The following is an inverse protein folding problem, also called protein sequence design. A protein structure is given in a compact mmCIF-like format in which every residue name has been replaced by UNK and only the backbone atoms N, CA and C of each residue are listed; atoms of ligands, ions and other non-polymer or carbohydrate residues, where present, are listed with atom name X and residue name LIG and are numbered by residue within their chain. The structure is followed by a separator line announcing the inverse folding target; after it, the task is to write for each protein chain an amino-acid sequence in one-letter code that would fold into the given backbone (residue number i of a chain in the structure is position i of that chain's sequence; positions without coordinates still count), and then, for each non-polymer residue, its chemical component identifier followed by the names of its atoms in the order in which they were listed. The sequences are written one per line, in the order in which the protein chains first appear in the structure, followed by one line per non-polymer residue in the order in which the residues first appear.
data_IF_966411856591
#
_entry.id   IF_966411856591
#
_cell.length_a   1.000
_cell.length_b   1.000
_cell.length_c   1.000
_cell.angle_alpha   90.00
_cell.angle_beta   90.00
_cell.angle_gamma   90.00
#
_symmetry.space_group_name_H-M   'P 1'
#
loop_
_entity.id
_entity.type
_entity.pdbx_description
1 polymer ?
#
# COMPACT_ATOMS: atom_id res chain seq x y z
N UNK A 1 -3.75 -23.19 -20.39
CA UNK A 1 -3.41 -22.03 -19.79
C UNK A 1 -3.22 -20.75 -20.45
N UNK A 2 -4.57 -20.29 -20.51
CA UNK A 2 -4.36 -19.00 -21.50
C UNK A 2 -4.47 -17.49 -20.50
N UNK A 3 -5.30 -18.16 -19.38
CA UNK A 3 -5.88 -16.54 -19.00
C UNK A 3 -4.51 -15.67 -18.42
N UNK A 4 -3.46 -16.12 -17.81
CA UNK A 4 -2.35 -14.88 -17.81
C UNK A 4 -2.17 -14.22 -18.81
N UNK A 5 -2.21 -14.91 -20.35
CA UNK A 5 -1.75 -14.40 -21.55
C UNK A 5 -2.60 -13.67 -21.73
N UNK A 6 -3.89 -13.76 -21.84
CA UNK A 6 -5.06 -12.52 -21.96
C UNK A 6 -4.97 -11.68 -21.10
N UNK A 7 -4.66 -11.59 -19.63
CA UNK A 7 -4.43 -10.26 -18.65
C UNK A 7 -3.50 -9.63 -19.23
N UNK A 8 -2.43 -10.29 -19.86
CA UNK A 8 -1.36 -8.94 -19.80
C UNK A 8 -1.35 -8.14 -21.82
N UNK A 9 -2.65 -9.29 -22.42
CA UNK A 9 -2.51 -8.62 -23.90
C UNK A 9 -3.86 -8.16 -24.10
N UNK A 10 -4.86 -8.58 -23.30
CA UNK A 10 -6.46 -7.96 -23.69
C UNK A 10 -6.33 -6.56 -22.58
N UNK A 11 -7.13 -5.31 -23.20
CA UNK A 11 -7.28 -4.35 -22.53
C UNK A 11 -8.19 -4.67 -21.50
N UNK A 12 -8.81 -5.10 -21.11
CA UNK A 12 -9.51 -5.89 -19.68
C UNK A 12 -8.51 -5.57 -18.70
N UNK A 13 -7.43 -6.72 -18.59
CA UNK A 13 -6.78 -7.03 -18.65
C UNK A 13 -5.71 -5.81 -17.93
N UNK A 14 -4.82 -5.32 -18.35
CA UNK A 14 -4.42 -4.33 -18.59
C UNK A 14 -4.50 -3.07 -17.29
N UNK A 15 -6.14 -2.55 -17.76
CA UNK A 15 -6.88 -2.11 -17.01
C UNK A 15 -7.59 -2.75 -15.44
N UNK A 16 -7.49 -3.42 -15.40
CA UNK A 16 -7.56 -4.44 -13.90
C UNK A 16 -6.42 -4.66 -12.91
N UNK A 17 -5.36 -4.81 -13.88
CA UNK A 17 -3.79 -4.82 -13.58
C UNK A 17 -3.29 -3.43 -12.89
N UNK A 18 -3.89 -2.06 -13.74
CA UNK A 18 -3.81 -0.86 -13.24
C UNK A 18 -4.11 -0.69 -11.93
N UNK A 19 -5.47 -1.34 -11.87
CA UNK A 19 -6.20 -0.96 -10.32
C UNK A 19 -5.62 -1.87 -9.74
N UNK A 20 -5.49 -3.07 -9.47
CA UNK A 20 -4.53 -4.28 -8.78
C UNK A 20 -3.75 -2.81 -8.05
N UNK A 21 -2.69 -2.51 -8.66
CA UNK A 21 -1.29 -2.14 -8.59
C UNK A 21 -1.65 -0.61 -7.89
N UNK A 22 -2.59 -0.04 -7.99
CA UNK A 22 -2.91 1.29 -7.75
C UNK A 22 -3.43 0.71 -5.76
N UNK A 23 -4.79 0.11 -6.02
CA UNK A 23 -5.11 -0.57 -4.64
C UNK A 23 -3.70 -1.16 -3.87
N UNK A 24 -3.17 -2.01 -4.35
CA UNK A 24 -1.73 -2.21 -3.13
C UNK A 24 -0.59 -1.45 -3.16
N UNK A 25 -0.73 -0.43 -4.33
CA UNK A 25 0.39 0.77 -4.04
C UNK A 25 -0.01 1.83 -2.96
N UNK A 26 -1.62 1.96 -2.71
CA UNK A 26 -2.50 2.81 -1.55
C UNK A 26 -1.95 1.73 -0.32
N UNK A 27 -2.48 0.77 -0.69
CA UNK A 27 -2.07 0.08 0.96
C UNK A 27 -1.18 0.37 1.39
N UNK A 28 -0.06 0.03 0.76
CA UNK A 28 1.46 0.01 1.09
C UNK A 28 1.63 1.59 1.73
N UNK A 29 1.77 2.54 0.99
CA UNK A 29 1.74 3.68 0.99
C UNK A 29 0.97 4.03 2.64
N UNK A 30 -0.63 3.68 2.72
CA UNK A 30 -0.75 3.60 3.88
C UNK A 30 -0.47 3.30 5.02
N UNK A 31 0.23 2.37 5.12
CA UNK A 31 1.00 1.07 6.08
C UNK A 31 2.46 2.05 6.61
N UNK A 32 2.76 2.24 5.35
CA UNK A 32 4.16 3.53 5.92
C UNK A 32 3.97 4.57 6.66
N UNK A 33 2.65 5.67 6.11
CA UNK A 33 2.08 6.65 6.53
C UNK A 33 1.74 6.21 8.17
N UNK A 34 1.14 5.47 8.30
CA UNK A 34 0.68 4.99 9.89
C UNK A 34 1.87 4.49 10.82
N UNK A 35 2.80 3.89 9.96
CA UNK A 35 4.15 3.46 10.56
C UNK A 35 4.63 5.05 11.02
N UNK A 36 4.79 5.45 9.99
CA UNK A 36 5.45 6.81 10.39
C UNK A 36 5.01 7.81 11.30
N UNK A 37 3.74 8.02 11.00
CA UNK A 37 2.80 8.75 11.94
C UNK A 37 3.22 8.23 13.44
N UNK A 38 2.64 6.69 13.45
CA UNK A 38 2.80 6.01 14.87
C UNK A 38 4.46 6.05 15.35
N UNK A 39 5.61 5.87 15.20
CA UNK A 39 6.60 5.93 15.26
C UNK A 39 6.98 7.71 15.98
N UNK A 40 6.42 8.26 15.63
CA UNK A 40 6.53 9.91 15.76
C UNK A 40 5.52 10.26 17.18
N UNK A 41 4.31 9.52 17.18
CA UNK A 41 3.75 9.58 18.52
C UNK A 41 4.03 8.72 19.42
N UNK A 42 4.41 7.64 18.86
CA UNK A 42 4.98 6.67 20.46
C UNK A 42 6.41 7.19 20.92
N UNK A 43 6.87 8.31 20.09
CA UNK A 43 8.32 8.90 20.39
C UNK A 43 8.08 9.89 21.21
N UNK A 44 6.96 10.47 20.78
CA UNK A 44 6.28 11.83 21.62
C UNK A 44 5.69 11.03 23.34
N UNK A 45 4.84 10.07 23.19
CA UNK A 45 4.49 9.56 24.42
C UNK A 45 5.29 8.59 25.18
N UNK A 46 6.75 8.16 24.57
CA UNK A 46 7.68 7.96 25.41
C UNK A 46 8.39 8.47 25.86
N UNK A 47 8.70 10.38 25.44
CA UNK A 47 9.18 11.10 25.97
C UNK A 47 7.97 11.66 27.10
N UNK A 48 6.89 11.91 26.84
CA UNK A 48 5.77 12.02 27.97
C UNK A 48 5.96 11.70 28.69
N UNK A 49 6.07 9.47 29.10
CA UNK A 49 6.06 8.66 30.11
C UNK A 49 7.24 8.65 30.49
N UNK A 50 8.09 9.61 30.14
CA UNK A 50 9.46 9.78 31.05
C UNK A 50 9.85 10.73 32.04
N UNK A 51 9.23 11.87 31.99
CA UNK A 51 8.47 12.89 32.84
C UNK A 51 7.98 12.72 33.98
#
# INVERSE_FOLDING_TARGET
MHALRDLFTTDVGLMSIGGIAFMLGMGVFFIRYFLTHIREDAAKAAAASKR
#
